data_IF_897690857453
#
_entry.id   IF_897690857453
#
_cell.length_a   1.000
_cell.length_b   1.000
_cell.length_c   1.000
_cell.angle_alpha   90.00
_cell.angle_beta   90.00
_cell.angle_gamma   90.00
#
_symmetry.space_group_name_H-M   'P 1'
#
loop_
_entity.id
_entity.type
_entity.pdbx_description
1 polymer ?
#
# COMPACT_ATOMS: atom_id res chain seq x y z
N UNK A 1 10.74 -0.49 9.28
CA UNK A 1 9.72 0.36 9.86
C UNK A 1 8.18 -0.06 9.43
N UNK A 2 7.24 0.50 9.70
CA UNK A 2 5.42 0.26 9.47
C UNK A 2 4.48 1.25 9.41
N UNK A 3 4.14 2.01 8.33
CA UNK A 3 3.04 2.87 7.92
C UNK A 3 1.79 1.88 7.67
N UNK A 4 0.65 2.34 8.59
CA UNK A 4 -0.99 1.97 7.87
C UNK A 4 -1.62 2.69 6.86
N UNK A 5 -1.83 2.07 5.84
CA UNK A 5 -2.78 3.02 5.11
C UNK A 5 -3.80 2.76 4.86
N UNK A 6 -4.63 3.97 4.63
CA UNK A 6 -6.26 3.56 4.56
C UNK A 6 -7.20 4.32 3.33
N UNK A 7 -8.08 3.97 3.24
CA UNK A 7 -8.78 4.93 2.26
C UNK A 7 -9.23 6.56 2.94
N UNK A 8 -8.86 7.56 2.10
CA UNK A 8 -9.82 8.68 2.96
C UNK A 8 -11.13 8.53 3.31
N UNK A 9 -11.81 8.96 4.02
CA UNK A 9 -13.39 9.30 4.57
C UNK A 9 -14.35 9.20 3.46
N UNK A 10 -13.64 10.07 2.53
CA UNK A 10 -14.17 10.71 1.22
C UNK A 10 -14.31 9.91 -0.53
N UNK A 11 -13.23 8.45 -0.33
CA UNK A 11 -13.16 7.95 -1.09
C UNK A 11 -13.62 6.44 -1.21
N UNK A 12 -13.84 5.78 -2.41
CA UNK A 12 -14.39 4.63 -2.42
C UNK A 12 -13.49 3.48 -2.18
N UNK A 13 -13.79 2.51 -1.94
CA UNK A 13 -13.34 1.12 -1.78
C UNK A 13 -12.66 0.68 -3.22
N UNK A 14 -11.10 1.13 -3.19
CA UNK A 14 -10.49 0.14 -4.24
C UNK A 14 -10.62 -1.32 -4.33
N UNK A 15 -10.57 -1.63 -5.31
CA UNK A 15 -9.96 -3.58 -5.46
C UNK A 15 -8.64 -3.36 -5.75
N UNK A 16 -8.45 -4.95 -5.17
CA UNK A 16 -6.62 -5.52 -5.31
C UNK A 16 -6.67 -5.38 -6.51
N UNK A 17 -6.77 -5.15 -7.67
CA UNK A 17 -6.60 -4.97 -8.63
C UNK A 17 -6.49 -3.74 -9.29
N UNK A 18 -7.19 -2.59 -8.32
CA UNK A 18 -7.08 -1.16 -8.88
C UNK A 18 -5.78 -0.94 -8.13
N UNK A 19 -5.00 -1.55 -6.45
CA UNK A 19 -4.15 -1.31 -6.03
C UNK A 19 -2.78 -1.76 -6.91
N UNK A 20 -3.04 -3.00 -6.98
CA UNK A 20 -1.58 -3.64 -8.42
C UNK A 20 -1.77 -2.84 -9.56
N UNK A 21 -2.78 -2.35 -9.80
CA UNK A 21 -2.68 -1.36 -11.45
C UNK A 21 -1.68 0.15 -10.92
N UNK A 22 -1.89 0.58 -9.70
CA UNK A 22 -1.64 2.08 -9.59
C UNK A 22 -0.21 1.73 -8.86
N UNK A 23 0.07 0.63 -8.47
CA UNK A 23 1.89 0.35 -7.91
C UNK A 23 2.16 0.45 -9.31
N UNK A 24 1.71 -0.42 -10.36
CA UNK A 24 2.39 -0.81 -12.15
C UNK A 24 2.59 0.29 -12.39
N UNK A 25 1.40 1.43 -12.54
CA UNK A 25 1.52 3.27 -13.41
C UNK A 25 2.68 3.93 -12.58
N UNK A 26 3.26 3.44 -11.04
CA UNK A 26 4.83 4.13 -10.33
C UNK A 26 5.93 3.35 -10.62
N UNK A 27 5.81 2.63 -11.88
CA UNK A 27 6.99 2.02 -11.94
C UNK A 27 7.49 0.47 -11.40
N UNK A 28 6.47 -0.03 -10.35
CA UNK A 28 7.04 -1.11 -9.34
C UNK A 28 6.43 -2.50 -9.92
N UNK A 29 7.30 -3.12 -9.28
CA UNK A 29 6.57 -4.79 -9.89
C UNK A 29 6.45 -5.69 -9.03
N UNK A 30 4.51 -5.16 -8.47
CA UNK A 30 4.68 -5.72 -7.78
C UNK A 30 3.44 -7.13 -8.17
N UNK A 31 4.68 -8.14 -7.07
CA UNK A 31 4.02 -9.76 -7.15
C UNK A 31 2.75 -9.96 -5.89
N UNK A 32 1.75 -10.32 -6.32
CA UNK A 32 0.62 -10.60 -5.36
C UNK A 32 0.85 -12.17 -5.34
N UNK A 33 0.95 -12.14 -3.72
CA UNK A 33 0.50 -13.63 -3.00
C UNK A 33 -0.60 -13.47 -1.82
N UNK A 34 -1.57 -14.64 -2.11
CA UNK A 34 -2.90 -14.58 -1.37
C UNK A 34 -2.48 -15.71 -0.37
N UNK A 35 -2.98 -15.41 0.87
CA UNK A 35 -3.14 -15.97 1.84
C UNK A 35 -4.23 -15.43 2.85
N UNK A 36 -5.15 -16.58 3.43
CA UNK A 36 -6.10 -17.09 4.08
C UNK A 36 -6.43 -15.77 5.17
N UNK A 37 -5.31 -15.35 5.39
CA UNK A 37 -5.62 -14.15 6.55
C UNK A 37 -5.22 -12.57 6.41
N UNK A 38 -4.79 -12.05 4.98
CA UNK A 38 -4.57 -11.27 4.27
C UNK A 38 -3.50 -11.33 3.25
N UNK A 39 -3.91 -10.44 1.86
CA UNK A 39 -2.87 -10.53 0.70
C UNK A 39 -1.97 -9.79 0.94
N UNK A 40 -0.43 -10.17 0.26
CA UNK A 40 0.92 -9.50 0.25
C UNK A 40 0.97 -9.07 -0.87
N UNK A 41 1.80 -8.56 -1.04
CA UNK A 41 2.13 -7.77 -2.21
C UNK A 41 4.04 -7.61 -1.89
N UNK A 42 4.60 -7.95 -2.41
CA UNK A 42 6.00 -8.04 -2.96
C UNK A 42 6.60 -6.68 -4.41
N UNK A 43 7.76 -6.11 -3.83
CA UNK A 43 8.46 -5.46 -5.08
C UNK A 43 9.82 -6.25 -5.68
N UNK A 44 9.63 -6.62 -6.80
CA UNK A 44 11.01 -7.08 -7.39
C UNK A 44 12.39 -5.69 -6.93
N UNK A 45 13.40 -6.43 -6.34
CA UNK A 45 14.01 -5.47 -5.77
C UNK A 45 14.52 -4.09 -4.54
N UNK A 46 12.80 -3.75 -4.21
CA UNK A 46 12.78 -3.58 -2.44
C UNK A 46 12.25 -4.32 -1.47
N UNK A 47 12.85 -4.44 -0.32
CA UNK A 47 12.46 -4.84 0.58
C UNK A 47 11.68 -4.64 1.34
N UNK A 48 10.17 -3.51 0.93
CA UNK A 48 9.08 -3.13 1.11
C UNK A 48 8.82 -4.10 0.72
N UNK A 49 7.18 -4.69 1.81
CA UNK A 49 6.09 -5.42 1.47
C UNK A 49 5.05 -4.91 1.99
N UNK A 50 3.90 -5.10 1.38
CA UNK A 50 2.27 -4.49 1.67
C UNK A 50 1.83 -5.57 1.90
N UNK A 51 1.19 -5.83 3.16
CA UNK A 51 0.34 -6.67 3.62
C UNK A 51 -1.14 -5.40 3.48
N UNK A 52 -1.95 -6.26 2.76
CA UNK A 52 -3.34 -5.54 2.60
C UNK A 52 -4.33 -6.45 2.83
N UNK A 53 -5.74 -6.12 3.80
CA UNK A 53 -6.73 -6.73 4.27
C UNK A 53 -8.18 -6.29 3.10
N UNK A 54 -8.33 -7.37 2.14
CA UNK A 54 -9.72 -7.51 1.49
C UNK A 54 -11.07 -8.02 1.93
N UNK A 55 -12.03 -7.61 2.02
CA UNK A 55 -13.36 -8.30 2.30
C UNK A 55 -14.35 -8.02 1.12
N UNK A 56 -14.45 -9.42 0.23
CA UNK A 56 -15.58 -9.67 -1.10
C UNK A 56 -14.58 -8.61 -2.26
N UNK A 57 -13.69 -8.58 -2.38
CA UNK A 57 -12.62 -7.88 -3.42
C UNK A 57 -12.07 -6.25 -2.95
N UNK A 58 -13.17 -6.20 -2.15
CA UNK A 58 -12.56 -4.29 -1.74
C UNK A 58 -11.43 -4.35 -0.75
N UNK A 59 -10.79 -3.41 -1.24
CA UNK A 59 -9.83 -3.15 -0.07
C UNK A 59 -10.23 -2.04 1.26
N UNK A 60 -9.51 -2.29 2.82
CA UNK A 60 -10.13 -1.61 3.62
C UNK A 60 -9.18 -0.99 4.31
N UNK A 61 -7.76 -1.97 4.16
CA UNK A 61 -6.55 -1.19 4.89
C UNK A 61 -5.78 -2.27 4.19
N UNK A 62 -4.05 -1.34 4.39
CA UNK A 62 -2.85 -1.91 3.95
C UNK A 62 -1.56 -1.41 5.18
N UNK A 63 -1.10 -2.28 5.50
CA UNK A 63 -0.02 -2.51 6.44
C UNK A 63 1.31 -2.49 5.58
N UNK A 64 1.65 -1.13 5.10
CA UNK A 64 3.36 -1.08 4.59
C UNK A 64 4.62 -1.12 5.66
N UNK A 65 5.14 -2.00 4.94
CA UNK A 65 6.62 -2.40 6.21
C UNK A 65 7.64 -2.58 5.02
N UNK A 66 8.85 -2.09 5.58
CA UNK A 66 10.69 -2.04 5.18
C UNK A 66 11.29 -2.32 6.23
N UNK A 67 12.71 -2.79 5.70
CA UNK A 67 14.07 -2.83 6.84
C UNK A 67 14.37 -1.49 6.89
N UNK A 68 15.08 -0.88 7.79
CA UNK A 68 15.10 0.44 8.66
C UNK A 68 16.44 0.43 7.64
N UNK A 69 16.50 0.67 6.40
CA UNK A 69 17.57 0.93 5.39
C UNK A 69 17.30 2.09 5.18
N UNK A 70 18.22 3.25 5.54
CA UNK A 70 17.91 4.83 4.52
C UNK A 70 18.41 5.12 3.62
N UNK A 71 17.87 3.90 2.49
CA UNK A 71 17.99 3.33 0.64
C UNK A 71 16.18 3.05 0.23
N UNK A 72 15.48 2.44 0.72
CA UNK A 72 14.11 2.28 0.49
C UNK A 72 13.84 3.67 0.41
N UNK A 73 13.42 4.23 -1.46
CA UNK A 73 12.74 4.85 -1.98
C UNK A 73 10.88 4.48 -1.69
N UNK A 74 10.04 5.05 -0.99
CA UNK A 74 8.84 4.55 -1.02
C UNK A 74 7.72 5.71 -1.76
N UNK A 75 8.41 6.42 -1.96
CA UNK A 75 7.66 7.22 -3.29
C UNK A 75 7.03 6.63 -4.06
N UNK A 76 7.15 5.95 -4.41
CA UNK A 76 6.09 5.12 -5.76
C UNK A 76 5.20 4.63 -5.24
N UNK A 77 5.69 4.05 -3.82
CA UNK A 77 4.34 3.68 -2.90
C UNK A 77 3.42 4.17 -2.45
N UNK A 78 3.66 5.52 -2.12
CA UNK A 78 2.77 6.56 -1.55
C UNK A 78 2.19 7.49 -2.17
N UNK A 79 2.87 7.70 -3.87
CA UNK A 79 2.12 8.40 -5.39
C UNK A 79 1.26 7.08 -5.68
N UNK A 80 0.92 5.92 -5.29
CA UNK A 80 0.06 4.59 -6.09
C UNK A 80 -1.03 5.08 -5.27
N UNK A 81 -0.52 4.72 -3.76
CA UNK A 81 -2.06 4.70 -2.48
C UNK A 81 -2.92 6.57 -3.05
N UNK A 82 -2.04 7.43 -2.86
CA UNK A 82 -2.52 8.58 -2.99
C UNK A 82 -3.45 8.85 -4.13
N UNK A 83 -3.03 8.02 -5.47
CA UNK A 83 -3.64 8.46 -6.70
C UNK A 83 -4.97 7.78 -6.42
N UNK A 84 -5.16 6.08 -5.46
CA UNK A 84 -6.66 5.97 -5.21
C UNK A 84 -7.07 6.43 -4.35
N UNK A 85 -6.80 7.69 -3.31
CA UNK A 85 -7.20 8.39 -2.50
C UNK A 85 -6.94 7.83 -1.31
N UNK A 86 -5.58 7.48 -0.45
CA UNK A 86 -5.60 6.88 0.62
C UNK A 86 -4.64 7.69 1.50
N UNK A 87 -4.61 7.49 2.90
CA UNK A 87 -3.47 8.49 3.28
C UNK A 87 -2.71 7.61 4.57
N UNK A 88 -1.89 8.32 4.78
CA UNK A 88 -0.90 7.16 5.85
C UNK A 88 -1.10 7.49 7.22
N UNK A 89 -0.77 6.58 8.39
CA UNK A 89 -0.80 6.88 9.30
C UNK A 89 -0.13 6.12 10.47
N UNK A 90 0.59 6.68 11.23
CA UNK A 90 1.79 6.64 12.22
C UNK A 90 1.51 7.13 13.76
N UNK A 91 2.34 7.32 14.54
CA UNK A 91 2.65 7.01 15.87
C UNK A 91 2.28 9.02 15.93
N UNK A 92 1.66 9.74 14.71
CA UNK A 92 1.72 11.32 14.60
C UNK A 92 0.51 11.18 14.45
N UNK A 93 -0.31 10.58 13.99
CA UNK A 93 -1.80 10.45 12.89
C UNK A 93 -1.78 10.17 11.90
N UNK A 94 -2.85 10.89 11.48
CA UNK A 94 -3.09 10.57 9.66
C UNK A 94 -2.20 11.82 9.22
N UNK A 95 -1.53 11.44 7.96
CA UNK A 95 -1.50 12.53 6.61
C UNK A 95 -1.30 11.47 5.27
N UNK A 96 -0.99 13.34 4.84
CA UNK A 96 -1.22 13.03 2.99
C UNK A 96 -0.02 12.12 2.70
N UNK A 97 -0.30 11.10 1.40
CA UNK A 97 0.56 10.18 0.53
C UNK A 97 1.51 11.01 -0.60
N UNK A 98 1.64 12.37 -0.57
CA UNK A 98 2.59 13.38 -1.60
C UNK A 98 3.67 12.98 -2.05
#
# INVERSE_FOLDING_TARGET
MTIQLHPSSANECSTLTDVLSALRKEGLRPSHEAKNWGDWIHFEGSPAVISIESLRGLTSSATLEWEDEDDVDLTPIYRAFDSLGWVGCDEEGEFPLV
#
